data_IF_686701747804
#
_entry.id   IF_686701747804
#
_cell.length_a   1.000
_cell.length_b   1.000
_cell.length_c   1.000
_cell.angle_alpha   90.00
_cell.angle_beta   90.00
_cell.angle_gamma   90.00
#
_symmetry.space_group_name_H-M   'P 1'
#
loop_
_entity.id
_entity.type
_entity.pdbx_description
1 polymer ?
#
# COMPACT_ATOMS: atom_id res chain seq x y z
N UNK A 1 2.91 38.41 2.51
CA UNK A 1 2.08 39.38 2.02
C UNK A 1 2.01 39.10 0.05
N UNK A 2 3.26 38.63 -0.22
CA UNK A 2 3.17 38.64 -1.69
C UNK A 2 3.18 37.67 -2.47
N UNK A 3 2.58 36.57 -1.89
CA UNK A 3 2.37 35.48 -2.32
C UNK A 3 0.62 35.28 -2.66
N UNK A 4 0.10 36.14 -1.57
CA UNK A 4 -1.34 36.26 -1.64
C UNK A 4 -1.63 37.07 -2.61
N UNK A 5 -0.86 38.04 -2.60
CA UNK A 5 -1.11 39.40 -3.66
C UNK A 5 -0.68 38.73 -5.62
N UNK A 6 0.27 37.87 -5.38
CA UNK A 6 0.61 37.23 -6.78
C UNK A 6 -0.41 36.08 -6.98
N UNK A 7 -1.09 35.51 -6.05
CA UNK A 7 -2.12 34.14 -6.27
C UNK A 7 -3.42 35.42 -7.24
N UNK A 8 -4.03 36.45 -6.60
CA UNK A 8 -5.17 37.21 -6.24
C UNK A 8 -4.80 37.86 -7.85
N UNK A 9 -3.49 38.69 -8.05
CA UNK A 9 -3.46 38.97 -9.27
C UNK A 9 -3.24 38.01 -10.89
N UNK A 10 -3.14 36.95 -10.48
CA UNK A 10 -3.02 35.69 -11.37
C UNK A 10 -2.00 35.88 -12.20
N UNK A 11 -0.80 36.19 -10.93
CA UNK A 11 0.32 36.59 -12.04
C UNK A 11 1.54 34.96 -10.94
N UNK A 12 1.28 34.85 -10.09
CA UNK A 12 1.97 33.74 -9.53
C UNK A 12 2.60 32.17 -10.51
N UNK A 13 3.71 32.19 -10.47
CA UNK A 13 4.45 31.13 -10.89
C UNK A 13 5.02 30.24 -9.82
N UNK A 14 4.46 28.69 -10.12
CA UNK A 14 4.79 27.54 -9.32
C UNK A 14 6.50 26.78 -9.72
N UNK A 15 7.00 26.62 -8.92
CA UNK A 15 8.44 26.71 -9.21
C UNK A 15 8.40 25.04 -9.42
N UNK A 16 9.79 24.57 -10.52
CA UNK A 16 9.97 22.92 -10.82
C UNK A 16 9.57 22.29 -9.80
N UNK A 17 9.63 20.79 -10.02
CA UNK A 17 9.80 20.13 -8.82
C UNK A 17 10.66 19.60 -8.68
N UNK A 18 11.61 19.21 -8.01
CA UNK A 18 12.39 18.27 -7.49
C UNK A 18 12.48 16.93 -7.96
N UNK A 19 13.22 16.61 -8.68
CA UNK A 19 13.18 14.98 -8.64
C UNK A 19 13.69 14.32 -7.73
N UNK A 20 13.30 12.96 -7.25
CA UNK A 20 13.56 11.95 -6.53
C UNK A 20 13.39 10.54 -7.13
N UNK A 21 14.75 9.49 -7.07
CA UNK A 21 14.65 8.21 -7.48
C UNK A 21 13.87 7.37 -6.58
N UNK A 22 13.09 6.69 -6.60
CA UNK A 22 12.96 5.68 -5.42
C UNK A 22 12.93 4.23 -6.05
N UNK A 23 13.93 3.65 -5.37
CA UNK A 23 13.90 2.14 -6.07
C UNK A 23 12.50 1.17 -5.88
N UNK A 24 11.62 0.88 -6.95
CA UNK A 24 10.44 -0.45 -7.37
C UNK A 24 11.16 -1.45 -6.25
N UNK A 25 10.47 -2.09 -5.21
CA UNK A 25 10.60 -3.57 -5.10
C UNK A 25 10.34 -4.53 -6.31
N UNK A 26 9.99 -4.11 -7.47
CA UNK A 26 9.88 -5.17 -8.48
C UNK A 26 11.25 -4.87 -9.43
N UNK A 27 11.94 -4.17 -9.44
CA UNK A 27 13.50 -3.55 -10.14
C UNK A 27 12.55 -2.24 -11.03
N UNK A 28 13.36 -1.36 -11.17
CA UNK A 28 13.53 -0.07 -11.88
C UNK A 28 12.87 1.22 -10.92
N UNK A 29 13.02 1.87 -11.45
CA UNK A 29 12.85 3.34 -10.44
C UNK A 29 11.43 3.75 -10.64
N UNK A 30 10.84 4.49 -9.78
CA UNK A 30 9.71 5.54 -9.50
C UNK A 30 10.26 6.90 -9.87
N UNK A 31 10.01 7.73 -10.14
CA UNK A 31 10.45 9.40 -10.29
C UNK A 31 9.26 10.19 -9.61
N UNK A 32 9.81 10.55 -8.31
CA UNK A 32 8.64 11.87 -7.68
C UNK A 32 9.17 13.02 -8.13
N UNK A 33 8.62 14.05 -8.09
CA UNK A 33 8.46 15.33 -8.00
C UNK A 33 7.84 16.18 -6.92
N UNK A 34 9.04 16.45 -6.04
CA UNK A 34 8.45 17.17 -4.85
C UNK A 34 8.89 19.07 -5.02
N UNK A 35 7.37 19.06 -4.84
CA UNK A 35 7.50 20.73 -4.93
C UNK A 35 7.59 21.36 -3.38
N UNK A 36 8.28 22.48 -3.54
CA UNK A 36 8.42 23.63 -3.09
C UNK A 36 7.35 23.15 -1.66
N UNK A 37 7.51 24.07 -0.63
CA UNK A 37 6.94 23.94 0.93
C UNK A 37 5.39 24.75 0.54
N UNK A 38 5.77 25.83 -0.20
CA UNK A 38 4.88 26.91 -0.57
C UNK A 38 3.77 26.25 -1.46
N UNK A 39 4.35 25.26 -2.74
CA UNK A 39 3.47 25.04 -3.94
C UNK A 39 2.48 23.79 -2.83
N UNK A 40 3.28 23.00 -1.93
CA UNK A 40 2.55 21.97 -1.57
C UNK A 40 1.36 22.98 -0.63
N UNK A 41 1.23 23.64 -0.01
CA UNK A 41 0.11 24.49 0.68
C UNK A 41 -0.56 24.83 -0.07
N UNK A 42 0.15 25.52 -1.07
CA UNK A 42 -1.24 25.98 -2.23
C UNK A 42 -2.41 24.89 -3.32
N UNK A 43 -1.44 24.02 -3.41
CA UNK A 43 -1.88 22.60 -3.95
C UNK A 43 -2.55 22.15 -2.92
N UNK A 44 -2.52 21.97 -1.91
CA UNK A 44 -3.37 21.56 -0.93
C UNK A 44 -4.63 21.93 -0.61
N UNK A 45 -4.14 23.40 -0.79
CA UNK A 45 -5.55 24.14 -0.33
C UNK A 45 -6.73 24.08 -1.96
N UNK A 46 -5.99 23.86 -2.67
CA UNK A 46 -6.79 23.88 -4.34
C UNK A 46 -7.41 22.43 -4.13
N UNK A 47 -6.89 21.44 -3.65
CA UNK A 47 -7.05 19.76 -3.88
C UNK A 47 -8.16 19.80 -2.79
N UNK A 48 -8.46 20.77 -1.51
CA UNK A 48 -9.19 20.85 -0.49
C UNK A 48 -10.72 21.56 -0.77
N UNK A 49 -10.71 22.34 -1.83
CA UNK A 49 -11.61 22.91 -2.28
C UNK A 49 -12.12 22.37 -3.41
N UNK A 50 -11.56 21.72 -4.32
CA UNK A 50 -11.53 21.09 -5.70
C UNK A 50 -12.14 19.77 -5.58
N UNK A 51 -11.66 18.93 -3.93
CA UNK A 51 -12.36 17.71 -3.70
C UNK A 51 -14.23 17.61 -2.89
N UNK A 52 -14.94 19.02 -2.73
CA UNK A 52 -16.01 18.65 -2.41
C UNK A 52 -16.80 19.06 -3.69
N UNK A 53 -15.96 19.88 -4.76
CA UNK A 53 -16.55 19.71 -5.96
C UNK A 53 -16.59 18.46 -6.56
N UNK A 54 -15.54 17.98 -6.64
CA UNK A 54 -15.40 16.50 -7.84
C UNK A 54 -16.06 15.09 -7.31
N UNK A 55 -15.69 14.87 -5.72
CA UNK A 55 -16.19 13.65 -5.20
C UNK A 55 -17.44 13.20 -5.38
N UNK A 56 -18.12 14.01 -5.07
CA UNK A 56 -19.58 13.55 -5.14
C UNK A 56 -19.96 13.13 -6.68
N UNK A 57 -19.46 13.38 -7.67
CA UNK A 57 -19.80 12.99 -8.80
C UNK A 57 -18.92 11.99 -10.04
N UNK A 58 -17.88 11.48 -8.46
CA UNK A 58 -17.29 9.74 -8.99
C UNK A 58 -17.61 9.08 -8.87
N UNK A 59 -17.65 8.35 -9.80
CA UNK A 59 -18.33 6.54 -10.05
C UNK A 59 -18.17 6.42 -7.89
N UNK A 60 -19.04 5.52 -7.95
CA UNK A 60 -19.23 4.16 -6.61
C UNK A 60 -17.90 3.29 -6.48
N UNK A 61 -17.56 3.06 -7.48
CA UNK A 61 -16.59 1.97 -7.45
C UNK A 61 -15.36 2.58 -7.88
N UNK A 62 -15.12 3.91 -8.23
CA UNK A 62 -13.68 4.16 -7.21
C UNK A 62 -13.29 4.76 -5.96
N UNK A 63 -12.31 4.23 -5.49
CA UNK A 63 -11.81 3.81 -4.21
C UNK A 63 -10.67 4.68 -4.32
N UNK A 64 -9.48 4.98 -4.87
CA UNK A 64 -8.13 5.60 -4.42
C UNK A 64 -8.73 6.83 -4.71
N UNK A 65 -7.33 7.40 -3.53
CA UNK A 65 -7.69 8.57 -3.30
C UNK A 65 -8.90 9.73 -3.10
N UNK A 66 -9.50 9.26 -2.24
CA UNK A 66 -10.77 9.38 -2.42
C UNK A 66 -11.36 9.73 -0.39
N UNK A 67 -11.79 10.72 -0.09
CA UNK A 67 -11.62 10.78 1.46
C UNK A 67 -12.91 9.89 1.83
N UNK A 68 -13.07 9.30 2.70
CA UNK A 68 -13.23 8.45 3.73
C UNK A 68 -13.36 6.99 3.24
N UNK A 69 -13.17 6.73 1.67
CA UNK A 69 -12.91 5.43 1.14
C UNK A 69 -11.76 4.74 1.22
N UNK A 70 -11.19 3.52 1.40
CA UNK A 70 -10.09 2.45 1.82
C UNK A 70 -10.15 1.52 1.15
N UNK A 71 -8.61 1.38 0.78
CA UNK A 71 -8.40 0.24 -0.08
C UNK A 71 -9.19 -1.13 0.48
N UNK A 72 -9.25 -1.35 1.79
CA UNK A 72 -10.27 -2.45 2.12
C UNK A 72 -11.73 -2.32 1.31
N UNK A 73 -12.33 -1.13 1.40
CA UNK A 73 -13.24 -1.15 0.81
C UNK A 73 -13.78 -1.22 -0.72
N UNK A 74 -12.56 -1.24 -1.31
CA UNK A 74 -12.71 -1.77 -2.56
C UNK A 74 -12.51 -3.12 -2.44
N UNK A 75 -11.63 -3.99 -1.85
CA UNK A 75 -11.49 -5.13 -1.72
C UNK A 75 -12.87 -5.95 -1.49
N UNK A 76 -13.49 -5.31 -0.40
CA UNK A 76 -14.79 -6.23 -0.31
C UNK A 76 -15.82 -5.64 -1.33
N UNK A 77 -15.68 -4.92 -2.05
CA UNK A 77 -16.62 -4.54 -3.31
C UNK A 77 -15.81 -5.48 -4.19
N UNK A 78 -14.62 -6.02 -4.31
CA UNK A 78 -14.46 -7.33 -5.51
C UNK A 78 -15.10 -8.82 -4.98
N UNK A 79 -14.98 -9.04 -3.64
CA UNK A 79 -14.84 -9.56 -3.26
C UNK A 79 -16.81 -10.21 -3.42
N UNK A 80 -17.64 -9.28 -3.10
CA UNK A 80 -18.90 -9.26 -3.63
C UNK A 80 -19.11 -9.83 -4.52
N UNK A 81 -18.95 -8.73 -5.85
CA UNK A 81 -18.80 -8.68 -7.47
C UNK A 81 -18.57 -10.79 -7.77
N UNK A 82 -17.43 -11.40 -6.77
CA UNK A 82 -16.97 -12.68 -7.40
C UNK A 82 -18.15 -13.59 -6.69
N UNK A 83 -18.72 -13.52 -5.32
CA UNK A 83 -20.17 -14.01 -4.68
C UNK A 83 -20.82 -14.22 -5.72
N UNK A 84 -21.18 -12.97 -6.84
CA UNK A 84 -22.09 -13.01 -7.99
C UNK A 84 -21.83 -14.04 -8.59
N UNK A 85 -20.93 -14.67 -8.62
CA UNK A 85 -20.09 -15.56 -10.08
C UNK A 85 -19.54 -14.52 -10.62
N UNK A 86 -18.60 -13.70 -10.86
CA UNK A 86 -17.83 -13.18 -11.36
C UNK A 86 -16.67 -13.46 -11.28
N UNK A 87 -16.22 -14.53 -11.40
CA UNK A 87 -15.10 -15.34 -11.02
C UNK A 87 -13.58 -15.36 -12.10
N UNK A 88 -13.74 -14.37 -12.96
CA UNK A 88 -12.43 -13.95 -14.10
C UNK A 88 -12.76 -12.56 -13.91
N UNK A 89 -11.26 -12.08 -13.69
CA UNK A 89 -11.00 -10.64 -13.62
C UNK A 89 -9.94 -10.79 -14.76
N UNK A 90 -10.22 -8.95 -15.36
CA UNK A 90 -9.62 -7.98 -16.16
C UNK A 90 -8.67 -7.14 -15.49
N UNK A 91 -7.87 -7.55 -15.26
CA UNK A 91 -6.35 -6.41 -14.53
C UNK A 91 -5.57 -5.51 -15.48
N UNK A 92 -6.07 -4.38 -15.47
CA UNK A 92 -5.70 -3.57 -16.50
C UNK A 92 -4.87 -2.15 -15.92
N UNK A 93 -3.25 -2.47 -16.17
CA UNK A 93 -2.43 -1.58 -14.87
C UNK A 93 -1.94 -0.93 -16.30
N UNK A 94 -1.94 1.02 -16.40
CA UNK A 94 -1.54 1.70 -17.15
C UNK A 94 -0.08 2.28 -17.29
N UNK A 95 0.28 2.25 -18.46
CA UNK A 95 2.07 2.20 -18.50
C UNK A 95 2.29 3.60 -18.14
N UNK A 96 3.09 4.11 -17.26
CA UNK A 96 3.75 5.18 -16.71
C UNK A 96 2.70 6.04 -16.46
N UNK A 97 1.58 5.91 -16.19
CA UNK A 97 0.03 6.78 -16.12
C UNK A 97 0.27 8.24 -15.75
N UNK A 98 1.05 8.22 -14.62
CA UNK A 98 1.37 10.08 -14.09
C UNK A 98 2.04 10.78 -14.93
N UNK A 99 3.00 10.16 -15.80
CA UNK A 99 4.05 10.41 -16.96
C UNK A 99 3.09 11.16 -18.49
N UNK A 100 2.24 10.22 -18.65
CA UNK A 100 1.33 10.29 -19.70
C UNK A 100 0.02 11.00 -20.43
N UNK A 101 -0.24 11.72 -18.61
CA UNK A 101 -1.53 12.28 -18.86
C UNK A 101 -1.24 13.67 -19.75
N UNK A 102 -2.13 13.66 -20.34
CA UNK A 102 -2.83 15.03 -21.63
C UNK A 102 -3.18 16.22 -20.65
N UNK A 103 -2.52 17.25 -20.87
CA UNK A 103 -2.95 18.83 -20.26
C UNK A 103 -3.94 18.82 -20.38
N UNK A 104 -4.33 19.26 -21.82
CA UNK A 104 -5.52 20.00 -22.59
C UNK A 104 -6.15 19.22 -22.05
N UNK A 105 -6.56 17.73 -22.43
CA UNK A 105 -7.58 16.59 -21.79
C UNK A 105 -7.89 16.47 -20.45
N UNK A 106 -7.00 17.17 -19.44
CA UNK A 106 -7.46 16.62 -18.38
C UNK A 106 -7.73 17.92 -17.73
N UNK A 107 -7.14 19.25 -18.45
CA UNK A 107 -7.93 20.83 -18.21
C UNK A 107 -9.28 21.31 -18.93
N UNK A 108 -9.62 20.51 -19.68
CA UNK A 108 -11.09 20.23 -20.39
C UNK A 108 -12.12 19.79 -19.59
N UNK A 109 -11.88 18.24 -19.13
CA UNK A 109 -12.55 17.72 -17.78
C UNK A 109 -12.36 18.73 -16.61
N UNK A 110 -11.27 19.57 -15.69
CA UNK A 110 -10.83 20.55 -14.83
C UNK A 110 -12.52 21.91 -15.20
N UNK A 111 -12.75 22.62 -16.61
CA UNK A 111 -13.48 23.36 -16.43
C UNK A 111 -15.10 22.77 -16.93
N UNK A 112 -15.24 21.53 -16.99
CA UNK A 112 -16.84 21.42 -17.21
C UNK A 112 -17.06 21.88 -16.02
N UNK A 113 -16.52 21.40 -14.77
CA UNK A 113 -16.79 21.99 -13.18
C UNK A 113 -16.45 23.19 -12.63
N UNK A 114 -15.04 24.04 -12.57
CA UNK A 114 -14.40 25.02 -12.17
C UNK A 114 -14.45 25.83 -13.33
N UNK A 115 -14.89 26.80 -12.94
CA UNK A 115 -15.07 28.08 -14.37
C UNK A 115 -14.14 29.51 -13.77
N UNK A 116 -13.35 29.50 -12.39
CA UNK A 116 -12.70 30.05 -12.27
C UNK A 116 -11.75 30.20 -13.54
N UNK A 117 -11.04 31.51 -13.91
CA UNK A 117 -10.21 31.18 -14.89
C UNK A 117 -8.70 31.40 -14.47
N UNK A 118 -8.69 32.34 -13.17
CA UNK A 118 -7.50 32.32 -12.17
C UNK A 118 -7.06 31.10 -11.65
N UNK A 119 -7.82 29.97 -10.92
CA UNK A 119 -7.83 28.52 -10.71
C UNK A 119 -7.14 27.67 -11.90
N UNK A 120 -8.15 27.74 -12.84
CA UNK A 120 -7.42 27.11 -14.12
C UNK A 120 -5.99 27.20 -14.09
N UNK A 121 -5.99 28.58 -14.79
CA UNK A 121 -4.84 28.90 -15.45
C UNK A 121 -3.28 28.55 -14.05
N UNK A 122 -3.52 28.73 -13.00
CA UNK A 122 -3.17 28.27 -11.77
C UNK A 122 -2.44 26.38 -12.05
N UNK A 123 -3.90 25.66 -12.43
CA UNK A 123 -4.01 24.35 -12.03
C UNK A 123 -2.84 24.06 -13.30
N UNK A 124 -3.08 24.88 -14.61
CA UNK A 124 -2.25 24.71 -15.77
C UNK A 124 -0.41 24.73 -15.26
N UNK A 125 -0.23 25.80 -15.08
CA UNK A 125 1.22 26.34 -14.37
C UNK A 125 1.34 25.28 -13.48
N UNK A 126 1.08 24.76 -12.72
CA UNK A 126 1.36 23.79 -11.80
C UNK A 126 1.50 22.29 -13.05
N UNK A 127 0.85 21.90 -13.75
CA UNK A 127 1.46 21.12 -14.52
C UNK A 127 2.52 21.07 -15.53
N UNK A 128 2.73 22.79 -15.72
CA UNK A 128 3.60 22.95 -16.99
C UNK A 128 4.91 23.21 -15.55
N UNK A 129 4.87 23.58 -14.60
CA UNK A 129 6.12 23.81 -13.75
C UNK A 129 7.27 23.67 -14.12
N UNK A 130 7.70 22.64 -14.81
CA UNK A 130 9.05 21.16 -15.07
C UNK A 130 9.55 20.54 -13.90
N UNK A 131 10.40 20.06 -13.92
CA UNK A 131 11.31 19.11 -13.42
C UNK A 131 12.53 19.27 -12.97
N UNK A 132 12.87 19.52 -11.97
CA UNK A 132 14.25 20.01 -11.39
C UNK A 132 15.20 18.35 -11.54
N UNK A 133 16.13 18.49 -12.56
CA UNK A 133 16.85 17.34 -12.32
C UNK A 133 18.38 17.85 -12.49
N UNK A 134 19.25 17.52 -11.18
CA UNK A 134 20.55 17.72 -11.40
C UNK A 134 20.93 19.29 -11.52
N UNK A 135 19.72 20.24 -10.83
CA UNK A 135 19.92 21.93 -11.00
C UNK A 135 19.78 22.22 -12.11
N UNK A 136 18.91 21.61 -13.73
CA UNK A 136 18.39 21.71 -14.64
C UNK A 136 17.28 21.78 -14.77
N UNK A 137 16.34 22.64 -15.00
CA UNK A 137 14.70 22.70 -15.24
C UNK A 137 14.38 22.11 -17.16
N UNK A 138 13.83 20.75 -16.41
CA UNK A 138 13.37 20.55 -17.83
C UNK A 138 11.65 20.52 -17.84
N UNK A 139 11.32 21.17 -19.13
CA UNK A 139 9.99 21.37 -19.18
C UNK A 139 8.92 20.44 -19.02
N UNK A 140 7.42 20.23 -18.72
CA UNK A 140 7.05 18.97 -19.05
C UNK A 140 5.99 19.25 -19.38
N UNK A 141 5.67 19.05 -21.05
CA UNK A 141 4.69 18.91 -21.92
C UNK A 141 2.81 17.96 -21.60
N UNK A 142 3.97 16.65 -20.89
CA UNK A 142 2.67 15.77 -20.24
C UNK A 142 2.62 15.34 -18.70
N UNK A 143 2.06 15.08 -18.45
CA UNK A 143 2.22 14.32 -16.93
C UNK A 143 1.52 14.64 -15.85
N UNK A 144 1.37 14.32 -14.91
CA UNK A 144 1.37 15.16 -13.56
C UNK A 144 2.50 14.69 -12.85
N UNK A 145 3.03 15.56 -11.85
CA UNK A 145 4.06 15.38 -11.21
C UNK A 145 3.60 14.58 -9.67
N UNK A 146 4.17 12.97 -9.86
CA UNK A 146 3.91 12.11 -8.87
C UNK A 146 4.66 13.39 -7.37
N UNK A 147 3.41 13.40 -6.08
CA UNK A 147 4.52 13.77 -5.11
C UNK A 147 3.62 15.06 -5.16
N UNK A 148 2.68 15.79 -5.58
CA UNK A 148 1.93 16.72 -5.50
C UNK A 148 0.71 16.50 -4.83
N UNK A 149 -0.24 17.51 -3.77
CA UNK A 149 -0.82 16.91 -3.26
C UNK A 149 -2.22 17.12 -3.94
N UNK A 150 -2.20 17.76 -5.60
CA UNK A 150 -2.74 17.81 -6.09
C UNK A 150 -3.46 16.86 -7.19
N UNK A 151 -2.37 15.90 -7.48
CA UNK A 151 -2.13 15.12 -8.33
C UNK A 151 -3.22 14.25 -7.87
N UNK A 152 -3.08 13.39 -6.91
CA UNK A 152 -4.49 12.12 -7.27
C UNK A 152 -5.78 12.62 -7.52
N UNK A 153 -5.96 14.03 -6.83
CA UNK A 153 -7.58 14.32 -7.59
C UNK A 153 -7.55 14.53 -8.85
N UNK A 154 -6.26 15.32 -9.68
CA UNK A 154 -6.19 15.35 -10.88
C UNK A 154 -6.70 14.05 -11.70
N UNK A 155 -5.62 12.95 -11.29
CA UNK A 155 -5.70 11.56 -11.52
C UNK A 155 -6.74 11.25 -12.02
N UNK A 156 -7.81 10.95 -10.50
CA UNK A 156 -9.20 10.97 -10.23
C UNK A 156 -9.83 11.51 -11.57
N UNK A 157 -10.12 12.92 -12.22
CA UNK A 157 -11.06 13.78 -12.54
C UNK A 157 -10.18 12.80 -14.09
N UNK A 158 -9.32 12.78 -14.27
CA UNK A 158 -9.16 12.40 -15.97
C UNK A 158 -9.74 10.65 -15.95
N UNK A 159 -9.52 9.80 -15.26
CA UNK A 159 -10.27 8.45 -15.30
C UNK A 159 -11.08 8.12 -14.86
N UNK A 160 -12.19 9.28 -14.01
CA UNK A 160 -14.03 9.28 -14.40
C UNK A 160 -14.46 9.25 -15.49
N UNK A 161 -14.07 9.89 -16.94
CA UNK A 161 -14.04 9.49 -18.30
C UNK A 161 -14.29 7.76 -18.20
N UNK A 162 -13.17 7.25 -18.01
CA UNK A 162 -13.44 5.56 -17.89
C UNK A 162 -14.66 4.37 -17.00
N UNK A 163 -14.45 5.04 -15.61
CA UNK A 163 -15.35 4.46 -14.79
C UNK A 163 -17.00 5.41 -14.79
N UNK A 164 -17.26 6.05 -15.81
CA UNK A 164 -18.99 6.49 -16.41
C UNK A 164 -19.03 5.65 -17.94
N UNK A 165 -17.87 5.39 -18.35
CA UNK A 165 -17.91 4.44 -19.84
C UNK A 165 -18.32 2.87 -19.25
N UNK A 166 -17.42 2.58 -17.98
CA UNK A 166 -17.75 0.89 -17.42
C UNK A 166 -18.67 1.13 -16.53
N UNK A 167 -19.44 1.85 -16.13
CA UNK A 167 -20.84 2.19 -15.49
C UNK A 167 -22.12 1.70 -16.63
N UNK A 168 -21.74 2.77 -17.55
CA UNK A 168 -22.35 2.91 -19.12
C UNK A 168 -22.53 1.51 -19.62
N UNK A 169 -21.40 0.47 -19.84
CA UNK A 169 -21.88 -0.56 -20.17
C UNK A 169 -22.17 -2.02 -19.15
N UNK A 170 -22.43 -1.80 -17.80
CA UNK A 170 -22.87 -2.27 -16.57
C UNK A 170 -21.86 -3.27 -16.32
N UNK A 171 -20.44 -2.60 -16.60
CA UNK A 171 -19.94 -3.85 -15.96
C UNK A 171 -19.64 -3.40 -14.75
N UNK A 172 -18.90 -4.76 -13.70
CA UNK A 172 -18.64 -4.83 -12.38
C UNK A 172 -17.40 -4.20 -12.53
N UNK A 173 -16.80 -3.68 -11.79
CA UNK A 173 -15.48 -3.41 -11.40
C UNK A 173 -14.83 -2.90 -10.40
N UNK A 174 -13.91 -2.29 -9.88
CA UNK A 174 -13.17 -1.72 -8.54
C UNK A 174 -12.22 -1.18 -9.18
N UNK A 175 -11.74 0.54 -9.13
CA UNK A 175 -10.74 0.96 -9.86
C UNK A 175 -9.98 1.78 -8.17
N UNK A 176 -9.03 1.33 -8.23
CA UNK A 176 -8.05 2.39 -6.97
C UNK A 176 -6.55 2.77 -7.38
N UNK A 177 -7.09 4.48 -7.79
CA UNK A 177 -6.37 5.27 -8.18
C UNK A 177 -6.02 4.77 -10.09
N UNK A 178 -4.65 4.38 -10.31
CA UNK A 178 -4.85 3.72 -11.81
C UNK A 178 -4.93 2.37 -12.13
N UNK A 179 -4.52 1.43 -11.14
CA UNK A 179 -5.43 0.23 -11.06
C UNK A 179 -7.11 -0.40 -10.89
N UNK A 180 -7.49 -0.50 -12.35
CA UNK A 180 -8.46 -1.03 -12.60
C UNK A 180 -8.58 -2.14 -12.89
N UNK A 181 -9.59 -2.99 -12.01
CA UNK A 181 -9.82 -4.69 -11.96
C UNK A 181 -11.59 -4.83 -12.28
N UNK A 182 -11.78 -5.02 -13.54
CA UNK A 182 -13.36 -5.40 -14.42
C UNK A 182 -13.12 -6.98 -13.64
N UNK A 183 -14.54 -7.32 -13.50
CA UNK A 183 -15.06 -8.42 -12.97
C UNK A 183 -15.65 -8.71 -14.20
N UNK A 184 -15.64 -10.30 -14.59
CA UNK A 184 -16.95 -10.96 -15.45
C UNK A 184 -17.27 -12.58 -15.08
N UNK A 185 -17.48 -12.75 -16.27
CA UNK A 185 -18.07 -14.48 -15.44
C UNK A 185 -17.08 -15.76 -16.21
N UNK A 186 -16.82 -15.16 -17.51
CA UNK A 186 -16.25 -15.90 -18.56
C UNK A 186 -14.85 -15.04 -18.85
N UNK A 187 -13.88 -16.46 -19.30
CA UNK A 187 -12.48 -16.14 -20.20
C UNK A 187 -12.99 -15.51 -21.40
N UNK A 188 -13.77 -15.59 -21.97
CA UNK A 188 -14.17 -15.12 -23.56
C UNK A 188 -14.57 -13.55 -23.39
N UNK A 189 -15.60 -13.48 -22.23
CA UNK A 189 -15.79 -12.25 -21.98
C UNK A 189 -14.79 -11.21 -21.43
N UNK A 190 -13.86 -11.53 -20.46
CA UNK A 190 -12.51 -10.56 -20.23
C UNK A 190 -11.91 -10.49 -21.63
N UNK A 191 -11.45 -11.61 -22.12
CA UNK A 191 -10.78 -10.73 -23.32
C UNK A 191 -11.42 -9.96 -24.39
N UNK A 192 -12.80 -9.85 -24.77
CA UNK A 192 -13.20 -9.13 -25.04
C UNK A 192 -13.38 -7.56 -24.95
N UNK A 193 -13.44 -7.55 -23.07
CA UNK A 193 -13.35 -6.78 -22.15
C UNK A 193 -12.29 -5.75 -22.28
N UNK A 194 -10.93 -6.72 -22.10
CA UNK A 194 -9.92 -5.64 -22.11
C UNK A 194 -9.68 -5.51 -23.49
N UNK A 195 -9.97 -5.96 -24.79
CA UNK A 195 -9.53 -5.15 -26.05
C UNK A 195 -10.37 -3.66 -26.29
N UNK A 196 -12.01 -4.05 -25.85
CA UNK A 196 -12.65 -2.70 -25.95
C UNK A 196 -12.23 -1.63 -25.03
N UNK A 197 -11.73 -2.06 -23.83
CA UNK A 197 -11.16 -0.92 -22.60
C UNK A 197 -9.92 -0.29 -23.29
N UNK A 198 -9.14 -1.21 -23.82
CA UNK A 198 -7.93 -1.00 -24.18
C UNK A 198 -7.99 -0.18 -25.43
N UNK A 199 -8.97 -0.25 -26.20
CA UNK A 199 -9.29 0.66 -27.66
C UNK A 199 -10.24 1.87 -26.78
N UNK A 200 -10.62 2.07 -26.07
CA UNK A 200 -11.12 3.20 -25.54
C UNK A 200 -10.00 3.91 -24.50
N UNK A 201 -9.07 3.43 -23.67
CA UNK A 201 -8.04 4.02 -22.92
C UNK A 201 -7.16 4.93 -23.85
N UNK A 202 -6.46 3.99 -25.33
CA UNK A 202 -5.88 4.31 -26.23
C UNK A 202 -6.20 5.55 -27.09
N UNK A 203 -7.51 5.65 -27.46
CA UNK A 203 -8.15 6.16 -28.51
C UNK A 203 -8.98 7.52 -28.12
N UNK A 204 -9.45 7.45 -26.70
CA UNK A 204 -10.41 8.44 -26.07
C UNK A 204 -9.54 9.21 -25.14
N UNK A 205 -8.75 8.29 -24.29
CA UNK A 205 -7.99 8.92 -23.23
C UNK A 205 -6.64 9.20 -23.23
N UNK A 206 -6.19 9.07 -24.37
CA UNK A 206 -4.81 8.82 -25.22
C UNK A 206 -3.84 8.05 -24.14
N UNK A 207 -4.28 7.36 -23.02
CA UNK A 207 -3.60 6.04 -22.10
C UNK A 207 -2.99 5.00 -22.76
N UNK A 208 -2.02 4.74 -22.04
CA UNK A 208 -1.16 3.17 -23.18
C UNK A 208 -1.60 2.10 -21.77
N UNK A 209 -2.21 1.13 -22.31
CA UNK A 209 -2.69 -0.38 -21.50
C UNK A 209 -0.90 -1.17 -21.49
N UNK A 210 -0.03 -1.25 -20.28
CA UNK A 210 0.83 -2.02 -19.61
C UNK A 210 0.91 -3.80 -19.84
N UNK A 211 0.90 -3.58 -21.52
CA UNK A 211 0.48 -5.55 -21.72
C UNK A 211 1.41 -6.66 -20.46
N UNK A 212 2.34 -5.83 -20.67
CA UNK A 212 3.28 -7.04 -19.56
C UNK A 212 2.65 -6.88 -18.17
N UNK A 213 2.10 -6.12 -17.83
CA UNK A 213 1.25 -6.25 -16.06
C UNK A 213 -0.46 -6.94 -16.11
N UNK A 214 -0.93 -6.21 -17.04
CA UNK A 214 -2.39 -6.14 -17.64
C UNK A 214 -2.55 -7.83 -18.22
N UNK A 215 -3.66 -8.35 -17.42
CA UNK A 215 -4.44 -9.72 -17.94
C UNK A 215 -5.74 -10.26 -17.47
N UNK A 216 -6.34 -11.12 -18.08
CA UNK A 216 -7.52 -11.50 -18.35
C UNK A 216 -7.00 -13.19 -17.02
N UNK A 217 -7.42 -13.19 -16.24
CA UNK A 217 -7.15 -14.47 -15.53
C UNK A 217 -8.46 -14.60 -14.00
N UNK A 218 -8.37 -16.06 -14.05
CA UNK A 218 -9.29 -16.54 -12.47
C UNK A 218 -8.91 -15.24 -11.41
N UNK A 219 -9.45 -15.03 -10.61
CA UNK A 219 -9.95 -14.09 -9.31
C UNK A 219 -8.58 -14.66 -8.54
N UNK A 220 -8.11 -15.58 -8.31
CA UNK A 220 -7.24 -16.54 -7.79
C UNK A 220 -6.15 -16.70 -8.13
N UNK A 221 -5.85 -16.45 -9.34
CA UNK A 221 -4.52 -15.72 -9.84
C UNK A 221 -3.30 -14.50 -9.34
N UNK A 222 -5.27 -13.81 -9.54
CA UNK A 222 -4.72 -12.27 -9.56
C UNK A 222 -4.51 -11.43 -7.95
N UNK A 223 -3.59 -10.76 -7.89
CA UNK A 223 -3.85 -10.15 -6.68
C UNK A 223 -4.41 -8.57 -6.75
N UNK A 224 -5.44 -7.97 -5.67
CA UNK A 224 -5.92 -6.70 -5.93
C UNK A 224 -5.59 -6.01 -4.48
N UNK A 225 -4.99 -5.36 -4.36
CA UNK A 225 -4.37 -4.09 -3.23
C UNK A 225 -3.73 -5.01 -2.01
N UNK A 226 -2.57 -6.44 -2.91
CA UNK A 226 -2.14 -7.33 -1.66
C UNK A 226 -3.00 -8.25 -1.35
N UNK A 227 -4.17 -8.34 -1.50
CA UNK A 227 -5.24 -9.40 -1.28
C UNK A 227 -5.32 -10.45 -2.81
N UNK A 228 -5.31 -11.68 -2.10
CA UNK A 228 -6.24 -12.32 -3.20
C UNK A 228 -7.50 -13.30 -2.92
N UNK A 229 -8.20 -13.94 -3.92
CA UNK A 229 -9.36 -14.55 -3.23
C UNK A 229 -9.36 -16.15 -3.81
N UNK A 230 -9.78 -16.86 -2.69
CA UNK A 230 -9.81 -17.99 -2.73
C UNK A 230 -11.44 -18.96 -2.35
N UNK A 231 -11.62 -19.57 -2.67
CA UNK A 231 -12.40 -20.62 -2.78
C UNK A 231 -12.31 -21.99 -1.40
N UNK A 232 -13.60 -21.52 -1.00
CA UNK A 232 -12.95 -22.74 0.41
C UNK A 232 -14.95 -22.74 0.56
N UNK A 233 -15.40 -24.65 0.71
CA UNK A 233 -17.34 -24.86 0.68
C UNK A 233 -17.89 -24.10 0.10
N UNK A 234 -17.38 -23.44 -1.17
CA UNK A 234 -18.85 -22.53 -1.88
C UNK A 234 -18.18 -21.25 -1.56
N UNK A 235 -17.90 -20.49 -0.52
CA UNK A 235 -17.78 -19.43 0.06
C UNK A 235 -16.29 -18.73 -0.94
N UNK A 236 -16.34 -17.81 -0.82
CA UNK A 236 -15.45 -16.87 -1.47
C UNK A 236 -14.65 -15.91 -0.77
N UNK A 237 -13.83 -16.31 0.10
CA UNK A 237 -12.68 -15.97 1.10
C UNK A 237 -11.08 -15.20 0.84
N UNK A 238 -10.78 -14.23 1.52
CA UNK A 238 -9.95 -13.22 1.18
C UNK A 238 -8.77 -13.91 1.99
N UNK A 239 -7.28 -13.91 0.80
CA UNK A 239 -6.21 -14.31 1.88
C UNK A 239 -5.18 -12.80 1.27
N UNK A 240 -4.05 -12.89 1.96
CA UNK A 240 -3.04 -12.21 1.88
C UNK A 240 -2.14 -12.45 0.62
N UNK A 241 -1.90 -11.75 -0.62
CA UNK A 241 -1.26 -12.04 -1.87
C UNK A 241 0.24 -12.38 -0.97
N UNK A 242 0.98 -13.42 -1.85
CA UNK A 242 2.27 -14.39 -1.20
C UNK A 242 3.36 -12.95 -1.52
N UNK A 243 3.52 -12.14 -1.78
CA UNK A 243 4.55 -10.53 -2.17
C UNK A 243 4.57 -10.21 -0.85
N UNK A 244 3.29 -9.75 -0.11
CA UNK A 244 2.80 -9.12 1.12
C UNK A 244 3.64 -9.99 1.91
N UNK A 245 3.14 -11.14 2.23
CA UNK A 245 4.12 -11.92 3.37
C UNK A 245 5.10 -12.12 3.33
N UNK A 246 6.11 -12.12 2.03
CA UNK A 246 7.17 -11.53 1.39
C UNK A 246 7.81 -10.74 1.91
N UNK A 247 7.02 -9.41 1.74
CA UNK A 247 7.88 -8.31 2.36
C UNK A 247 7.82 -7.97 3.83
N UNK A 248 6.75 -8.54 4.17
CA UNK A 248 6.46 -9.10 5.97
C UNK A 248 7.80 -9.69 6.33
N UNK A 249 7.94 -10.73 6.21
CA UNK A 249 8.98 -11.58 6.18
C UNK A 249 10.48 -11.30 6.15
N UNK A 250 10.73 -10.54 4.82
CA UNK A 250 11.69 -9.34 4.70
C UNK A 250 12.20 -8.50 5.88
N UNK A 251 11.07 -7.67 6.16
CA UNK A 251 11.41 -6.41 7.05
C UNK A 251 11.36 -7.40 8.36
N UNK A 252 10.67 -7.70 8.94
CA UNK A 252 11.18 -8.75 10.06
C UNK A 252 12.49 -9.31 10.29
N UNK A 253 12.83 -10.15 9.30
CA UNK A 253 14.15 -10.13 8.97
C UNK A 253 15.42 -9.69 9.12
N UNK A 254 15.11 -8.14 8.90
CA UNK A 254 15.59 -7.20 8.99
C UNK A 254 15.91 -6.95 10.35
N UNK A 255 14.92 -6.64 10.66
CA UNK A 255 14.71 -5.65 12.45
C UNK A 255 15.10 -6.99 13.48
N UNK A 256 15.53 -8.18 13.15
CA UNK A 256 15.60 -9.64 14.07
C UNK A 256 17.30 -9.79 13.11
N UNK A 257 17.48 -8.83 13.06
CA UNK A 257 19.07 -9.86 12.05
C UNK A 257 19.73 -9.91 13.43
N UNK A 258 20.07 -11.53 13.43
CA UNK A 258 21.41 -11.73 14.83
C UNK A 258 22.26 -11.08 15.04
N UNK A 259 22.70 -10.16 14.05
CA UNK A 259 24.29 -9.05 14.08
C UNK A 259 23.39 -7.95 14.94
N UNK A 260 22.01 -7.75 15.10
CA UNK A 260 21.66 -6.49 15.53
C UNK A 260 22.27 -5.59 16.85
N UNK A 261 22.60 -4.79 17.03
CA UNK A 261 22.70 -4.15 18.23
C UNK A 261 21.73 -3.36 18.75
N UNK A 262 21.58 -2.90 20.17
CA UNK A 262 20.46 -2.26 20.63
C UNK A 262 19.74 -2.93 22.00
N UNK A 263 19.15 -2.61 22.43
CA UNK A 263 18.45 -2.94 23.61
C UNK A 263 17.20 -3.73 23.14
N UNK A 264 16.94 -4.82 24.00
CA UNK A 264 15.47 -6.04 23.43
C UNK A 264 14.49 -4.95 23.00
N UNK A 265 14.02 -4.21 24.12
CA UNK A 265 12.51 -3.61 24.79
C UNK A 265 12.62 -2.58 22.92
N UNK A 266 13.57 -2.00 22.88
CA UNK A 266 13.76 -0.90 21.71
C UNK A 266 13.19 -1.88 20.01
N UNK A 267 13.79 -3.21 20.04
CA UNK A 267 14.12 -4.23 19.12
C UNK A 267 12.21 -4.48 18.56
N UNK A 268 11.93 -4.95 19.45
CA UNK A 268 10.39 -5.29 20.32
C UNK A 268 9.49 -4.18 20.15
N UNK A 269 9.50 -3.05 20.44
CA UNK A 269 8.76 -1.88 20.07
C UNK A 269 9.04 -1.20 18.37
N UNK A 270 10.04 -1.51 17.87
CA UNK A 270 10.06 -1.16 16.11
C UNK A 270 9.09 -2.25 15.39
N UNK A 271 9.42 -3.55 16.41
CA UNK A 271 8.44 -4.61 15.62
C UNK A 271 7.00 -4.74 15.74
N UNK A 272 6.66 -3.71 16.73
CA UNK A 272 5.16 -3.63 17.43
C UNK A 272 4.46 -2.52 16.65
N UNK A 273 5.19 -1.69 16.25
CA UNK A 273 4.59 -0.06 15.41
C UNK A 273 4.62 -0.85 13.95
N UNK A 274 5.31 -1.48 13.00
CA UNK A 274 5.81 -2.16 12.27
C UNK A 274 4.66 -3.52 12.27
N UNK A 275 4.07 -4.14 12.81
CA UNK A 275 2.93 -5.13 12.72
C UNK A 275 1.68 -4.86 13.20
N UNK A 276 1.43 -3.63 13.97
CA UNK A 276 0.33 -2.54 14.35
C UNK A 276 0.02 -2.05 12.67
N UNK A 277 0.70 -1.56 12.31
CA UNK A 277 0.66 -0.37 11.12
C UNK A 277 0.20 -1.93 9.75
N UNK A 278 0.63 -2.99 9.59
CA UNK A 278 0.48 -4.17 8.77
C UNK A 278 -0.50 -4.60 8.89
N UNK A 279 -1.17 -5.08 10.27
CA UNK A 279 -2.69 -6.12 10.63
C UNK A 279 -3.52 -4.75 10.60
N UNK A 280 -3.41 -3.25 10.71
CA UNK A 280 -4.41 -2.61 10.20
C UNK A 280 -4.92 -2.53 8.99
N UNK A 281 -3.87 -3.14 8.08
CA UNK A 281 -4.02 -2.50 6.65
C UNK A 281 -4.93 -4.56 6.30
N UNK A 282 -4.18 -5.25 6.88
CA UNK A 282 -4.51 -6.63 6.16
C UNK A 282 -5.17 -7.43 7.01
N UNK A 283 -6.22 -7.06 8.00
CA UNK A 283 -7.16 -7.12 8.79
C UNK A 283 -8.45 -7.60 8.12
N UNK A 284 -8.65 -7.82 7.15
CA UNK A 284 -9.48 -8.82 5.65
C UNK A 284 -9.76 -9.95 5.44
N UNK A 285 -8.24 -10.35 6.03
CA UNK A 285 -7.51 -11.88 5.67
C UNK A 285 -8.77 -12.83 6.45
N UNK A 286 -8.78 -13.73 5.46
CA UNK A 286 -9.77 -14.67 6.23
C UNK A 286 -8.36 -16.24 7.03
N UNK A 287 -7.43 -15.96 7.21
CA UNK A 287 -6.63 -16.87 6.69
C UNK A 287 -5.65 -16.38 8.29
N UNK A 288 -6.65 -16.84 9.56
CA UNK A 288 -5.67 -16.34 10.55
C UNK A 288 -4.41 -17.91 11.38
N UNK A 289 -4.39 -18.89 10.36
CA UNK A 289 -3.12 -20.22 10.60
C UNK A 289 -2.02 -19.15 9.92
N UNK A 290 -2.09 -18.33 8.98
CA UNK A 290 -0.92 -17.19 8.51
C UNK A 290 -0.21 -16.33 9.78
N UNK A 291 -1.41 -15.90 10.27
CA UNK A 291 -0.50 -14.66 11.53
C UNK A 291 0.10 -15.58 12.45
N UNK A 292 -0.28 -16.87 13.02
CA UNK A 292 0.42 -18.06 14.23
C UNK A 292 1.47 -18.26 13.39
N UNK A 293 1.89 -18.88 12.54
CA UNK A 293 3.00 -19.22 11.48
C UNK A 293 3.79 -18.07 11.22
N UNK A 294 3.58 -16.94 11.63
CA UNK A 294 4.71 -15.49 11.57
C UNK A 294 4.99 -15.70 13.02
N UNK A 295 4.25 -15.60 13.83
CA UNK A 295 4.26 -15.43 15.10
C UNK A 295 5.22 -16.35 15.48
N UNK A 296 4.79 -17.39 15.56
CA UNK A 296 5.84 -18.69 15.50
C UNK A 296 7.31 -18.10 15.13
N UNK A 297 7.63 -18.14 13.44
CA UNK A 297 8.46 -17.46 13.03
C UNK A 297 9.46 -16.77 13.55
N UNK A 298 8.49 -15.18 14.03
CA UNK A 298 9.20 -14.09 14.85
C UNK A 298 9.91 -14.60 15.68
N UNK A 299 9.03 -15.16 16.97
CA UNK A 299 10.03 -15.99 17.98
C UNK A 299 10.94 -16.76 17.73
N UNK A 300 10.71 -17.46 16.96
CA UNK A 300 12.23 -18.30 16.74
C UNK A 300 13.35 -17.18 15.91
N UNK A 301 12.73 -16.26 15.72
CA UNK A 301 13.92 -15.67 15.06
C UNK A 301 14.52 -14.31 16.35
N UNK A 302 13.50 -14.31 17.44
CA UNK A 302 13.76 -13.31 18.63
C UNK A 302 14.93 -14.15 19.53
N UNK A 303 14.42 -15.43 19.70
CA UNK A 303 15.47 -16.57 19.84
C UNK A 303 16.70 -16.33 19.40
N UNK A 304 17.22 -16.49 18.25
CA UNK A 304 18.28 -16.67 17.91
C UNK A 304 19.05 -15.41 18.03
N UNK A 305 18.47 -14.45 18.07
CA UNK A 305 18.98 -13.17 18.19
C UNK A 305 19.45 -12.86 19.78
N UNK A 306 18.88 -13.62 20.73
CA UNK A 306 19.11 -13.30 22.33
C UNK A 306 20.29 -14.52 22.34
N UNK A 307 20.06 -15.47 21.45
CA UNK A 307 21.06 -16.59 21.49
C UNK A 307 22.69 -16.38 21.11
N UNK A 308 22.49 -15.50 20.11
CA UNK A 308 24.28 -14.97 19.08
C UNK A 308 24.52 -14.10 20.47
N UNK A 309 23.86 -12.92 21.48
CA UNK A 309 24.29 -12.04 22.17
C UNK A 309 24.75 -12.76 23.35
N UNK A 310 24.57 -14.06 23.92
CA UNK A 310 25.18 -14.88 24.68
C UNK A 310 26.02 -15.50 24.18
N UNK A 311 27.08 -14.51 23.97
CA UNK A 311 28.58 -15.37 23.11
C UNK A 311 28.98 -16.45 23.79
N UNK A 312 29.24 -16.30 25.19
CA UNK A 312 29.99 -17.42 26.18
C UNK A 312 29.05 -18.78 26.99
N UNK A 313 29.65 -20.00 26.77
CA UNK A 313 28.62 -20.94 27.42
C UNK A 313 28.30 -20.71 29.28
N UNK A 314 28.88 -20.00 29.81
CA UNK A 314 28.60 -19.31 31.36
C UNK A 314 27.98 -18.44 31.04
N UNK A 315 27.84 -17.28 29.83
CA UNK A 315 26.89 -16.58 30.00
C UNK A 315 25.49 -17.39 29.67
N UNK A 316 25.24 -18.09 28.30
CA UNK A 316 24.16 -19.02 28.34
C UNK A 316 23.39 -19.59 29.59
N UNK A 317 24.34 -20.40 30.51
CA UNK A 317 24.20 -21.01 31.64
C UNK A 317 23.47 -20.32 32.61
N UNK A 318 23.79 -19.06 32.66
CA UNK A 318 23.67 -18.15 33.58
C UNK A 318 22.04 -17.09 33.30
N UNK A 319 21.85 -17.27 31.92
CA UNK A 319 20.97 -16.51 31.36
C UNK A 319 19.20 -17.33 31.72
N UNK A 320 20.01 -18.84 31.26
CA UNK A 320 19.50 -20.15 31.03
C UNK A 320 18.30 -20.05 32.49
N UNK A 321 19.57 -19.92 33.66
CA UNK A 321 18.91 -20.43 34.68
C UNK A 321 18.59 -19.26 35.71
N UNK A 322 18.98 -18.05 35.32
CA UNK A 322 17.29 -16.75 35.64
C UNK A 322 16.80 -17.12 34.70
N UNK A 323 16.20 -17.44 33.82
CA UNK A 323 14.86 -18.07 33.37
C UNK A 323 14.17 -18.58 33.43
N UNK A 324 14.43 -19.51 35.03
CA UNK A 324 13.82 -20.78 35.63
C UNK A 324 14.21 -22.38 35.03
N UNK A 325 15.20 -22.12 33.60
CA UNK A 325 15.57 -23.78 33.40
C UNK A 325 16.29 -24.30 35.01
N UNK A 326 15.93 -25.72 34.89
CA UNK A 326 16.96 -26.56 35.69
C UNK A 326 18.52 -26.17 35.40
N UNK A 327 19.52 -26.50 36.55
CA UNK A 327 20.55 -26.50 36.41
C UNK A 327 21.46 -27.34 35.49
N UNK A 328 21.37 -28.36 35.35
CA UNK A 328 21.67 -29.46 34.81
C UNK A 328 21.18 -29.41 33.26
N UNK A 329 19.82 -28.86 32.61
CA UNK A 329 19.25 -28.59 31.37
C UNK A 329 19.68 -27.58 31.08
N UNK A 330 20.07 -26.56 31.97
CA UNK A 330 20.71 -25.28 31.49
C UNK A 330 22.41 -25.57 31.21
N UNK A 331 23.05 -26.66 31.92
CA UNK A 331 24.21 -26.55 31.22
C UNK A 331 24.39 -27.40 30.61
N UNK A 332 23.55 -28.42 29.68
CA UNK A 332 23.47 -29.52 28.78
C UNK A 332 23.16 -28.61 27.21
N UNK A 333 22.17 -27.22 27.49
CA UNK A 333 21.99 -27.00 26.94
C UNK A 333 22.90 -25.39 26.61
N UNK A 334 23.83 -24.90 27.77
CA UNK A 334 24.67 -23.86 27.26
C UNK A 334 25.62 -24.22 26.12
N UNK A 335 26.11 -25.74 26.19
CA UNK A 335 27.00 -25.89 24.76
C UNK A 335 26.67 -26.07 23.82
N UNK A 336 25.52 -25.92 23.56
CA UNK A 336 25.07 -25.80 22.10
C UNK A 336 25.46 -24.50 21.26
N UNK A 337 26.28 -24.30 19.97
CA UNK A 337 26.78 -23.38 19.17
C UNK A 337 25.87 -22.58 18.47
N UNK A 338 25.20 -23.59 17.86
CA UNK A 338 24.44 -22.97 16.82
C UNK A 338 22.73 -22.21 17.13
N UNK A 339 23.08 -20.72 16.64
CA UNK A 339 21.69 -20.36 16.93
C UNK A 339 20.23 -20.64 16.43
N UNK A 340 20.57 -21.15 15.13
CA UNK A 340 19.37 -21.71 14.41
C UNK A 340 19.12 -23.07 15.23
N UNK A 341 19.99 -24.07 15.56
CA UNK A 341 19.20 -25.22 16.11
C UNK A 341 18.71 -24.82 17.31
N UNK A 342 19.61 -24.12 18.18
CA UNK A 342 19.63 -23.51 19.85
C UNK A 342 17.63 -23.33 19.87
N UNK A 343 17.34 -22.14 18.93
CA UNK A 343 16.37 -21.57 18.46
C UNK A 343 15.02 -22.46 18.98
N UNK A 344 15.34 -23.63 18.28
CA UNK A 344 14.17 -24.47 18.31
C UNK A 344 14.51 -25.79 19.02
N UNK A 345 15.30 -25.54 20.28
CA UNK A 345 15.56 -26.51 21.21
C UNK A 345 14.68 -26.67 22.62
N UNK A 346 14.29 -27.65 23.22
CA UNK A 346 13.33 -27.03 24.82
C UNK A 346 13.91 -26.49 25.32
N UNK A 347 14.63 -26.67 25.90
CA UNK A 347 15.59 -25.88 27.03
C UNK A 347 15.54 -24.53 26.84
N UNK A 348 15.54 -23.92 25.16
CA UNK A 348 15.63 -22.47 25.01
C UNK A 348 14.16 -21.92 24.55
N UNK A 349 12.95 -22.95 24.75
CA UNK A 349 11.75 -22.58 24.34
C UNK A 349 11.06 -22.54 25.66
N UNK A 350 12.02 -23.46 26.87
CA UNK A 350 11.55 -23.13 28.13
C UNK A 350 11.58 -21.75 28.69
N UNK A 351 13.51 -21.36 28.40
CA UNK A 351 13.26 -20.18 29.40
C UNK A 351 12.91 -19.54 28.24
N UNK A 352 12.75 -19.13 27.20
CA UNK A 352 12.33 -17.90 26.04
C UNK A 352 10.64 -18.33 25.84
N UNK A 353 9.77 -18.86 26.65
CA UNK A 353 8.92 -19.15 26.16
C UNK A 353 7.46 -18.22 25.80
N UNK A 354 6.03 -18.29 25.31
CA UNK A 354 5.73 -17.41 24.76
C UNK A 354 5.19 -16.09 26.20
N UNK A 355 5.14 -16.38 27.20
CA UNK A 355 4.74 -15.89 28.45
C UNK A 355 5.78 -14.46 28.67
N UNK A 356 7.34 -15.07 28.43
CA UNK A 356 8.58 -14.37 28.78
C UNK A 356 8.73 -13.09 27.15
N UNK A 357 7.95 -13.43 26.03
CA UNK A 357 7.81 -12.63 24.89
C UNK A 357 7.05 -11.31 25.41
N UNK A 358 5.68 -12.01 25.48
CA UNK A 358 4.73 -11.57 26.28
C UNK A 358 4.95 -9.93 27.80
N UNK A 359 5.65 -10.76 28.46
CA UNK A 359 6.36 -10.01 29.21
C UNK A 359 7.59 -9.08 29.05
N UNK A 360 7.46 -9.04 28.01
CA UNK A 360 8.83 -8.31 27.38
C UNK A 360 8.08 -7.18 26.40
N UNK A 361 6.36 -7.19 25.99
CA UNK A 361 5.65 -6.37 25.50
C UNK A 361 5.75 -6.86 24.02
N UNK A 362 6.29 -7.78 23.32
CA UNK A 362 5.99 -8.34 22.32
C UNK A 362 4.54 -8.49 21.71
N UNK A 363 3.96 -7.92 21.01
CA UNK A 363 2.57 -7.89 20.30
C UNK A 363 2.59 -8.95 19.44
N UNK A 364 1.95 -10.20 18.95
CA UNK A 364 1.11 -11.25 18.46
C UNK A 364 0.30 -10.53 17.15
N UNK A 365 0.75 -11.29 15.96
CA UNK A 365 -0.22 -10.53 14.94
C UNK A 365 -1.37 -11.12 15.31
N UNK A 366 -1.50 -12.37 15.75
CA UNK A 366 -2.65 -12.80 15.92
C UNK A 366 -3.82 -12.38 17.27
N UNK A 367 -2.97 -11.77 18.27
CA UNK A 367 -4.11 -10.96 19.31
C UNK A 367 -4.40 -10.06 18.51
N UNK A 368 -3.94 -9.02 17.98
CA UNK A 368 -4.09 -7.91 17.15
C UNK A 368 -5.38 -8.16 16.22
N UNK A 369 -5.40 -9.26 15.64
CA UNK A 369 -6.28 -10.21 14.62
C UNK A 369 -7.19 -10.05 15.22
N UNK A 370 -7.55 -10.93 16.70
CA UNK A 370 -8.88 -11.57 17.53
C UNK A 370 -9.41 -10.04 18.05
N UNK A 371 -8.42 -9.21 18.27
CA UNK A 371 -8.99 -7.77 18.61
C UNK A 371 -9.36 -6.81 18.07
N UNK A 372 -9.27 -6.88 16.51
CA UNK A 372 -9.35 -6.11 15.50
C UNK A 372 -11.16 -6.60 14.88
N UNK A 373 -11.46 -7.89 15.35
CA UNK A 373 -12.51 -8.45 14.85
C UNK A 373 -13.50 -8.50 15.54
N UNK A 374 -12.53 -8.47 16.81
CA UNK A 374 -14.18 -8.15 18.26
C UNK A 374 -14.74 -6.47 18.51
N UNK A 375 -13.43 -5.73 17.73
CA UNK A 375 -14.08 -4.56 17.75
C UNK A 375 -15.37 -3.87 16.88
N UNK A 376 -16.41 -3.73 17.81
CA UNK A 376 -17.47 -3.65 16.36
C UNK A 376 -17.10 -2.28 15.54
N UNK A 377 -17.58 -2.65 14.49
CA UNK A 377 -16.70 -1.62 13.24
C UNK A 377 -17.23 -0.06 13.73
N UNK A 378 -16.92 0.43 14.79
CA UNK A 378 -17.36 2.02 14.56
C UNK A 378 -17.24 2.97 13.06
N UNK A 379 -17.83 3.76 12.72
CA UNK A 379 -17.68 4.57 11.59
C UNK A 379 -16.52 5.28 11.91
N UNK A 380 -15.39 5.13 11.43
CA UNK A 380 -13.48 5.48 11.78
C UNK A 380 -13.82 6.93 11.22
N UNK A 381 -14.23 7.89 11.74
CA UNK A 381 -13.94 9.57 10.91
C UNK A 381 -12.33 9.54 11.22
N UNK A 382 -12.11 9.86 10.53
CA UNK A 382 -10.02 10.51 9.41
C UNK A 382 -9.67 10.60 11.12
N UNK A 383 -8.69 9.42 10.56
CA UNK A 383 -7.31 9.48 11.06
C UNK A 383 -6.17 9.47 9.87
N UNK A 384 -5.20 9.98 10.34
CA UNK A 384 -4.05 10.28 9.65
C UNK A 384 -3.59 9.35 7.92
N UNK A 385 -3.76 9.60 6.68
CA UNK A 385 -3.07 8.66 5.73
C UNK A 385 -1.79 7.85 6.11
N UNK A 386 -1.92 6.58 6.61
CA UNK A 386 -0.52 6.04 6.44
C UNK A 386 0.21 6.34 4.65
N UNK A 387 0.99 6.26 5.01
CA UNK A 387 1.70 7.12 3.41
C UNK A 387 2.22 5.30 3.21
N UNK A 388 1.40 4.66 2.30
CA UNK A 388 2.04 3.22 0.92
C UNK A 388 3.08 3.08 0.74
N UNK A 389 4.15 2.87 1.39
CA UNK A 389 5.46 2.44 0.95
C UNK A 389 5.37 1.25 -0.12
#
# INVERSE_FOLDING_TARGET
>A
MEVRAALDAGTYRPSPVRRVEIPKPDGGVRLLGIPTVMDRLIQQAIAQVLTSLFDPQFSPHSHGFRPGRRAQDAVQAAQGYIREGYTWVVDIDLEKYFDQVNHDMLMTRVYRVVKDKRVLKLIRRYLQSGVMVNGVVMETERGTPQGGPLSPLLANIMLDDLDKELEKRGHRFVRYADDCNIYVKTERAGQRVMSSVRQFLEKKLKLKVNEKKSAVARVGKRKVLGFSFFFRKGEVLIRIAKRALQRLHERLSALTRRTRSGRLEEIIRQINEYLRGWMGYFRLADTPSVFEDVDQWLRRRLRQLLWKRWKRGTTRWRELVSLGVPRSLAALGATGTSPWHMAASPVVHTALSNSFWLAQGLCTLTEYYHHLMHIPRRTAGCGPACPVV
#
